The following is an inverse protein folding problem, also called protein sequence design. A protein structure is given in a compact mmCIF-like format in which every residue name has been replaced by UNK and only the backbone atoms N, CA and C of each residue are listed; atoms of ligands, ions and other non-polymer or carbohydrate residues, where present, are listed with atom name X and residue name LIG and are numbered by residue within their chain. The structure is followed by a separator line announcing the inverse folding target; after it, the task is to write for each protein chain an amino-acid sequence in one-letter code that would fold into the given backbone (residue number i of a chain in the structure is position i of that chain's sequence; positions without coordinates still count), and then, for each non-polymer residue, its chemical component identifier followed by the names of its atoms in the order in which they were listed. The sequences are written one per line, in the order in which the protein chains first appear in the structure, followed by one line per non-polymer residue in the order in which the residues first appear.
data_IF_631838178443
#
_entry.id   IF_631838178443
#
_cell.length_a   1.000
_cell.length_b   1.000
_cell.length_c   1.000
_cell.angle_alpha   90.00
_cell.angle_beta   90.00
_cell.angle_gamma   90.00
#
_symmetry.space_group_name_H-M   'P 1'
#
loop_
_entity.id
_entity.type
_entity.pdbx_description
1 polymer ?
#
# COMPACT_ATOMS: atom_id res chain seq x y z
N UNK A 1 70.49 -57.50 12.90
CA UNK A 1 69.32 -57.35 11.93
C UNK A 1 69.13 -55.64 12.50
N UNK A 2 69.40 -54.75 11.32
CA UNK A 2 69.39 -53.48 11.55
C UNK A 2 69.14 -52.51 12.58
N UNK A 3 70.13 -51.99 12.42
CA UNK A 3 70.07 -50.83 13.87
C UNK A 3 68.88 -49.71 12.51
N UNK A 4 68.22 -48.58 13.17
CA UNK A 4 67.31 -47.69 13.09
C UNK A 4 66.89 -46.68 13.91
N UNK A 5 67.96 -45.44 14.43
CA UNK A 5 67.57 -44.44 15.10
C UNK A 5 66.79 -43.26 13.83
N UNK A 6 65.50 -42.78 14.88
CA UNK A 6 64.76 -41.91 14.50
C UNK A 6 64.39 -40.61 15.29
N UNK A 7 65.31 -39.10 15.21
CA UNK A 7 64.79 -38.15 16.00
C UNK A 7 63.42 -37.96 15.81
N UNK A 8 63.25 -37.21 16.43
CA UNK A 8 61.80 -36.64 16.70
C UNK A 8 61.81 -35.59 17.25
N UNK A 9 62.26 -34.45 15.85
CA UNK A 9 62.17 -32.86 15.96
C UNK A 9 61.19 -32.07 16.96
N UNK A 10 61.39 -31.40 17.90
CA UNK A 10 60.45 -29.88 18.02
C UNK A 10 60.17 -29.25 17.40
N UNK A 11 58.84 -29.22 17.07
CA UNK A 11 58.37 -28.05 15.90
C UNK A 11 57.90 -26.93 17.11
N UNK A 12 58.48 -25.99 17.14
CA UNK A 12 58.34 -24.43 17.49
C UNK A 12 57.50 -23.60 17.11
N UNK A 13 56.10 -23.91 17.65
CA UNK A 13 55.25 -22.67 16.76
C UNK A 13 55.22 -21.35 17.24
N UNK A 14 55.33 -20.45 15.93
CA UNK A 14 55.95 -18.69 16.34
C UNK A 14 54.10 -18.38 16.13
N UNK A 15 53.86 -18.13 17.35
CA UNK A 15 52.30 -16.94 17.25
C UNK A 15 53.00 -16.00 16.46
N UNK A 16 53.02 -15.51 15.66
CA UNK A 16 52.66 -14.28 15.18
C UNK A 16 51.15 -13.45 16.02
N UNK A 17 51.65 -12.07 16.96
CA UNK A 17 50.24 -11.70 16.93
C UNK A 17 50.37 -10.60 16.06
N UNK A 18 50.12 -10.66 15.12
CA UNK A 18 48.92 -9.07 14.59
C UNK A 18 48.47 -8.42 15.39
N UNK A 19 49.19 -6.70 15.84
CA UNK A 19 48.40 -6.05 16.42
C UNK A 19 47.62 -5.30 15.88
N UNK A 20 46.02 -5.57 15.92
CA UNK A 20 45.04 -4.31 15.50
C UNK A 20 44.88 -3.22 16.15
N UNK A 21 44.82 -2.02 15.19
CA UNK A 21 45.03 -0.60 15.44
C UNK A 21 43.84 -0.59 16.25
N UNK A 22 43.74 0.28 17.75
CA UNK A 22 42.34 0.45 18.25
C UNK A 22 41.38 1.48 17.81
N UNK A 23 40.21 0.82 17.63
CA UNK A 23 39.22 1.49 17.66
C UNK A 23 39.25 3.31 17.27
N UNK A 24 38.75 3.64 15.58
CA UNK A 24 38.46 4.52 15.15
C UNK A 24 37.32 4.71 15.63
N UNK A 25 36.41 5.34 16.33
CA UNK A 25 35.17 6.19 16.71
C UNK A 25 34.61 6.46 15.40
N UNK A 26 33.84 5.48 14.71
CA UNK A 26 33.21 5.94 13.75
C UNK A 26 31.91 7.01 14.47
N UNK A 27 32.11 7.90 14.04
CA UNK A 27 31.12 8.72 14.49
C UNK A 27 29.85 8.28 14.06
N UNK A 28 28.87 7.90 13.85
CA UNK A 28 27.55 7.47 13.30
C UNK A 28 27.04 9.04 12.79
N UNK A 29 27.22 8.83 11.35
CA UNK A 29 26.74 10.15 10.40
C UNK A 29 25.70 10.77 11.00
N UNK A 30 25.72 11.70 11.01
CA UNK A 30 24.75 12.87 11.11
C UNK A 30 23.51 12.38 10.58
N UNK A 31 22.46 11.93 11.72
CA UNK A 31 20.85 12.05 10.82
C UNK A 31 20.60 13.21 9.91
N UNK A 32 21.25 13.28 8.54
CA UNK A 32 20.57 14.27 7.40
C UNK A 32 18.82 13.96 7.62
N UNK A 33 18.33 14.84 8.47
CA UNK A 33 16.71 15.17 8.40
C UNK A 33 16.29 15.11 6.60
N UNK A 34 17.02 14.01 5.94
CA UNK A 34 16.17 13.89 4.30
C UNK A 34 15.01 13.97 4.28
N UNK A 35 14.58 15.34 4.65
CA UNK A 35 12.98 15.64 3.75
C UNK A 35 13.23 15.56 2.72
N UNK A 36 12.46 14.17 2.45
CA UNK A 36 11.76 13.52 1.15
C UNK A 36 11.85 14.77 0.14
N UNK A 37 11.66 14.70 -1.06
CA UNK A 37 11.13 15.59 -2.35
C UNK A 37 9.57 15.71 -2.41
N UNK A 38 8.86 15.27 -1.43
CA UNK A 38 7.38 15.42 -1.39
C UNK A 38 6.69 16.31 -0.73
N UNK A 39 6.21 17.03 -1.13
CA UNK A 39 4.90 18.07 0.28
C UNK A 39 3.79 17.06 -0.08
N UNK A 40 4.00 17.30 1.47
CA UNK A 40 2.50 16.61 1.86
C UNK A 40 0.83 17.95 1.76
N UNK A 41 -0.34 16.87 1.67
CA UNK A 41 -0.95 17.24 1.45
C UNK A 41 -1.72 17.56 2.81
N UNK A 42 -1.70 18.55 3.44
CA UNK A 42 -2.29 18.74 5.10
C UNK A 42 -3.75 19.02 4.30
N UNK A 43 -5.08 18.46 5.51
CA UNK A 43 -6.58 18.87 5.43
C UNK A 43 -6.79 18.99 7.16
N UNK A 44 -7.72 19.54 7.40
CA UNK A 44 -8.29 19.89 8.25
C UNK A 44 -8.89 17.95 9.59
N UNK A 45 -7.98 18.28 10.77
CA UNK A 45 -8.30 16.88 11.24
C UNK A 45 -9.75 16.12 11.03
N UNK A 46 -10.66 16.53 10.94
CA UNK A 46 -12.03 16.26 10.83
C UNK A 46 -12.10 15.35 10.04
N UNK A 47 -11.20 15.59 8.41
CA UNK A 47 -11.28 14.57 7.43
C UNK A 47 -10.82 13.73 7.20
N UNK A 48 -9.15 13.62 8.07
CA UNK A 48 -8.40 13.15 8.09
C UNK A 48 -8.50 11.46 8.00
N UNK A 49 -9.84 11.07 8.47
CA UNK A 49 -10.08 9.51 9.01
C UNK A 49 -11.32 9.30 8.04
N UNK A 50 -11.50 9.34 7.05
CA UNK A 50 -12.48 8.93 6.22
C UNK A 50 -12.99 7.34 6.60
N UNK A 51 -14.64 7.44 6.95
CA UNK A 51 -14.86 5.82 7.02
C UNK A 51 -16.20 5.54 6.35
N UNK A 52 -16.71 6.32 4.39
CA UNK A 52 -17.25 6.24 4.23
C UNK A 52 -16.53 6.35 2.76
N UNK A 53 -17.13 6.25 2.02
CA UNK A 53 -17.08 6.74 0.43
C UNK A 53 -17.52 8.21 0.02
N UNK A 54 -18.62 8.83 0.91
CA UNK A 54 -19.07 10.24 1.07
C UNK A 54 -18.03 10.61 2.03
N UNK A 55 -17.54 10.31 2.89
CA UNK A 55 -16.33 10.76 3.62
C UNK A 55 -15.12 11.41 3.04
N UNK A 56 -14.75 9.97 1.84
CA UNK A 56 -13.83 10.37 1.15
C UNK A 56 -14.03 11.70 0.68
N UNK A 57 -14.89 11.31 -0.03
CA UNK A 57 -15.82 12.66 -1.78
C UNK A 57 -15.39 14.03 -0.68
N UNK A 58 -15.86 13.93 0.67
CA UNK A 58 -15.89 15.07 1.63
C UNK A 58 -14.37 15.96 1.52
N UNK A 59 -13.70 14.73 2.10
CA UNK A 59 -12.17 14.84 2.32
C UNK A 59 -11.61 15.22 1.02
N UNK A 60 -11.67 14.98 -0.14
CA UNK A 60 -10.95 15.25 -1.52
C UNK A 60 -11.54 16.58 -2.16
N UNK A 61 -12.39 17.10 -1.54
CA UNK A 61 -13.65 18.40 -1.99
C UNK A 61 -12.54 19.50 -1.20
N UNK A 62 -12.51 18.93 0.15
CA UNK A 62 -11.63 20.06 1.01
C UNK A 62 -9.86 20.40 0.47
N UNK A 63 -9.40 19.04 -0.53
CA UNK A 63 -8.06 19.02 -0.51
C UNK A 63 -7.61 20.12 -2.02
N UNK A 64 -6.27 20.99 -1.69
CA UNK A 64 -6.17 21.36 -3.07
C UNK A 64 -6.21 20.92 -4.05
N UNK A 65 -6.42 21.59 -5.72
CA UNK A 65 -5.81 21.35 -6.78
C UNK A 65 -4.81 21.71 -7.70
N UNK A 66 -4.37 21.06 -8.71
CA UNK A 66 -5.24 19.34 -8.78
C UNK A 66 -5.07 18.65 -7.97
N UNK A 67 -5.05 17.81 -7.56
CA UNK A 67 -5.25 17.10 -6.31
C UNK A 67 -4.70 15.15 -6.97
N UNK A 68 -3.52 14.91 -6.58
CA UNK A 68 -3.04 13.55 -7.16
C UNK A 68 -3.24 12.48 -5.90
N UNK A 69 -2.73 11.07 -6.53
CA UNK A 69 -3.08 10.25 -5.73
C UNK A 69 -1.97 10.60 -4.11
N UNK A 70 -0.95 10.69 -4.97
CA UNK A 70 0.15 10.76 -3.58
C UNK A 70 -0.12 12.38 -2.63
N UNK A 71 -1.18 13.13 -2.75
CA UNK A 71 -1.55 14.23 -1.87
C UNK A 71 -2.40 13.63 -1.00
N UNK A 72 -3.18 12.79 -1.85
CA UNK A 72 -4.60 12.43 -0.89
C UNK A 72 -4.30 11.28 -0.13
N UNK A 73 -3.36 10.32 0.05
CA UNK A 73 -2.88 9.55 1.06
C UNK A 73 -2.18 10.28 1.83
N UNK A 74 -1.26 11.12 1.46
CA UNK A 74 -0.42 11.83 2.75
C UNK A 74 -1.75 12.56 3.35
N UNK A 75 -3.04 13.07 2.94
CA UNK A 75 -3.47 13.94 4.02
C UNK A 75 -4.41 12.74 4.89
N UNK A 76 -4.48 11.58 4.59
CA UNK A 76 -5.15 10.64 5.51
C UNK A 76 -4.15 10.43 7.02
N UNK A 77 -4.81 10.48 8.44
CA UNK A 77 -4.69 10.52 9.65
C UNK A 77 -3.72 8.96 9.69
N UNK A 78 -2.69 8.92 10.73
CA UNK A 78 -1.30 8.58 10.56
C UNK A 78 -1.58 7.89 12.35
N UNK A 79 -1.62 6.58 12.83
CA UNK A 79 -0.69 5.20 11.65
C UNK A 79 -1.85 4.93 11.02
N UNK A 80 -1.64 4.50 9.44
CA UNK A 80 -1.85 4.30 8.54
C UNK A 80 -1.79 2.30 8.71
N UNK A 81 -3.11 1.62 8.74
CA UNK A 81 -3.05 0.33 8.25
C UNK A 81 -3.26 0.04 7.31
N UNK A 82 -2.10 -0.73 6.84
CA UNK A 82 -1.91 -1.32 5.35
C UNK A 82 -1.54 -3.07 5.01
N UNK A 83 -2.43 -3.58 3.91
CA UNK A 83 -1.83 -4.90 3.73
C UNK A 83 -1.59 -4.59 2.59
N UNK A 84 -0.49 -5.42 1.90
CA UNK A 84 0.21 -5.50 0.56
C UNK A 84 -0.17 -6.54 -0.01
N UNK A 85 -0.26 -6.99 -1.54
CA UNK A 85 -0.29 -8.13 -2.17
C UNK A 85 0.15 -7.70 -3.62
N UNK A 86 0.88 -8.94 -3.76
CA UNK A 86 1.57 -8.75 -5.05
C UNK A 86 0.79 -9.36 -6.04
N UNK A 87 -0.76 -9.90 -5.49
CA UNK A 87 -1.88 -10.55 -6.86
C UNK A 87 -2.13 -9.94 -7.97
N UNK A 88 -1.92 -10.89 -9.16
CA UNK A 88 -2.57 -10.68 -10.22
C UNK A 88 -3.71 -10.63 -10.73
N UNK A 89 -4.35 -11.50 -10.01
CA UNK A 89 -5.72 -11.48 -10.17
C UNK A 89 -6.64 -10.45 -9.88
N UNK A 90 -6.24 -9.59 -9.77
CA UNK A 90 -8.04 -7.71 -9.99
C UNK A 90 -7.63 -7.02 -11.08
N UNK A 91 -8.88 -6.58 -10.94
CA UNK A 91 -8.63 -5.42 -12.22
C UNK A 91 -7.66 -4.53 -11.78
N UNK A 92 -6.91 -4.75 -10.67
CA UNK A 92 -5.57 -3.28 -11.01
C UNK A 92 -4.39 -4.41 -10.40
N UNK A 93 -4.21 -5.13 -11.29
CA UNK A 93 -2.86 -6.31 -11.27
C UNK A 93 -1.74 -5.65 -10.50
N UNK A 94 -1.22 -6.01 -9.56
CA UNK A 94 -0.14 -5.79 -9.09
C UNK A 94 1.51 -6.47 -9.76
N UNK A 95 2.58 -5.48 -9.98
CA UNK A 95 3.65 -5.89 -10.88
C UNK A 95 4.97 -6.49 -9.93
N UNK A 96 4.55 -7.59 -9.17
CA UNK A 96 5.19 -8.27 -7.99
C UNK A 96 5.95 -7.25 -6.67
N UNK A 97 6.77 -7.71 -5.82
CA UNK A 97 6.57 -6.95 -4.82
C UNK A 97 7.40 -5.69 -4.40
N UNK A 98 8.04 -5.55 -5.79
CA UNK A 98 8.24 -3.86 -5.99
C UNK A 98 7.02 -2.81 -5.86
N UNK A 99 5.90 -3.95 -6.82
CA UNK A 99 4.72 -2.96 -7.34
C UNK A 99 3.26 -3.41 -6.65
N UNK A 100 3.62 -3.62 -5.29
CA UNK A 100 2.23 -4.55 -4.72
C UNK A 100 1.09 -3.69 -5.24
N UNK A 101 -0.38 -3.95 -4.99
CA UNK A 101 -1.49 -3.52 -4.54
C UNK A 101 -1.43 -3.08 -3.24
N UNK A 102 -1.59 -1.80 -2.48
CA UNK A 102 -1.71 -1.70 -1.09
C UNK A 102 -3.41 -1.18 -1.10
N UNK A 103 -3.91 -2.08 0.37
CA UNK A 103 -5.36 -2.11 0.49
C UNK A 103 -4.98 -0.86 2.30
N UNK A 104 -5.71 -0.19 2.02
CA UNK A 104 -5.71 0.90 3.25
C UNK A 104 -6.91 0.41 4.20
N UNK A 105 -6.90 0.25 5.39
CA UNK A 105 -7.74 -0.12 5.87
C UNK A 105 -8.44 1.15 7.20
N UNK A 106 -9.45 1.45 6.65
CA UNK A 106 -10.01 2.23 7.18
C UNK A 106 -11.81 2.43 7.65
N UNK A 107 -11.48 1.19 8.23
CA UNK A 107 -12.80 -0.17 8.77
C UNK A 107 -13.69 1.21 9.19
N UNK A 108 -15.38 1.25 8.60
CA UNK A 108 -15.18 -0.02 7.60
C UNK A 108 -14.89 0.06 6.29
N UNK A 109 -14.15 1.56 5.94
CA UNK A 109 -13.54 1.49 4.55
C UNK A 109 -12.97 0.96 4.24
N UNK A 110 -12.06 0.19 3.07
CA UNK A 110 -10.98 -0.37 2.53
C UNK A 110 -10.67 0.61 0.83
N UNK A 111 -9.31 1.61 1.25
CA UNK A 111 -9.02 2.11 0.22
C UNK A 111 -7.89 1.26 -0.43
N UNK A 112 -8.05 1.14 -1.88
CA UNK A 112 -6.95 0.95 -2.53
C UNK A 112 -6.65 1.40 -3.55
N UNK A 113 -5.08 1.44 -3.83
CA UNK A 113 -4.50 2.05 -5.33
C UNK A 113 -3.11 0.81 -5.62
N UNK A 114 -2.53 1.34 -6.34
CA UNK A 114 -1.78 0.32 -7.18
C UNK A 114 -0.64 1.64 -7.66
N UNK A 115 0.73 1.43 -7.05
CA UNK A 115 1.73 1.65 -7.25
C UNK A 115 2.52 2.39 -8.53
N UNK A 116 1.93 1.33 -9.65
CA UNK A 116 2.47 1.34 -10.93
C UNK A 116 1.24 0.82 -12.14
N UNK A 117 1.31 0.87 -12.85
CA UNK A 117 0.58 0.61 -14.08
C UNK A 117 -0.69 1.39 -14.21
N UNK A 118 -1.51 0.67 -15.09
CA UNK A 118 -2.78 1.25 -15.75
C UNK A 118 -3.78 2.15 -14.52
N UNK A 119 -3.72 0.68 -14.01
CA UNK A 119 -4.23 1.49 -12.16
C UNK A 119 -3.72 2.08 -11.37
N UNK A 120 -2.92 2.81 -11.55
CA UNK A 120 -1.94 3.81 -10.28
C UNK A 120 -2.16 5.09 -10.78
N UNK A 121 -3.53 5.53 -11.23
CA UNK A 121 -3.81 6.74 -11.45
C UNK A 121 -5.53 6.33 -10.95
N UNK A 122 -5.84 5.31 -10.18
CA UNK A 122 -6.99 4.83 -10.02
C UNK A 122 -7.10 4.47 -8.21
N UNK A 123 -8.15 5.07 -7.53
CA UNK A 123 -8.21 4.50 -6.35
C UNK A 123 -9.67 4.01 -6.63
N UNK A 124 -9.22 3.12 -5.51
CA UNK A 124 -10.79 1.67 -5.67
C UNK A 124 -11.12 1.80 -4.12
N UNK A 125 -12.59 1.56 -3.88
CA UNK A 125 -13.19 1.80 -2.41
C UNK A 125 -13.88 0.43 -2.26
N UNK A 126 -13.87 0.40 -1.54
CA UNK A 126 -15.05 -0.76 -0.69
C UNK A 126 -15.32 -0.28 1.20
N UNK A 127 -16.83 -0.04 0.83
CA UNK A 127 -16.88 0.19 2.25
C UNK A 127 -18.35 -1.34 2.26
N UNK A 128 -17.63 -1.76 3.78
CA UNK A 128 -18.28 -3.12 4.25
C UNK A 128 -19.89 -2.38 4.97
N UNK A 129 -20.56 -3.29 4.82
CA UNK A 129 -22.00 -3.15 4.83
C UNK A 129 -22.70 -4.59 5.58
N UNK A 130 -21.31 -4.85 5.98
CA UNK A 130 -21.85 -6.46 6.89
C UNK A 130 -21.78 -7.79 6.20
N UNK A 131 -22.06 -8.74 6.59
CA UNK A 131 -22.03 -10.33 5.99
C UNK A 131 -21.08 -10.40 4.74
N UNK A 132 -20.26 -10.06 4.61
CA UNK A 132 -18.94 -9.86 3.62
C UNK A 132 -19.22 -9.13 2.00
N UNK A 133 -20.73 -8.54 2.54
CA UNK A 133 -20.36 -7.42 1.29
C UNK A 133 -19.95 -6.04 1.57
N UNK A 134 -19.70 -5.88 0.60
CA UNK A 134 -19.40 -4.04 0.37
C UNK A 134 -19.76 -3.30 -0.67
N UNK A 135 -19.86 -2.10 -1.01
CA UNK A 135 -20.14 -1.07 -1.51
C UNK A 135 -19.16 -0.94 -2.52
N UNK A 136 -18.92 -0.84 -3.81
CA UNK A 136 -17.97 -0.18 -4.16
C UNK A 136 -18.01 0.97 -5.16
N UNK A 137 -16.82 1.52 -5.41
CA UNK A 137 -16.71 2.96 -5.70
C UNK A 137 -15.15 3.14 -6.56
N UNK A 138 -14.91 3.75 -7.67
CA UNK A 138 -13.71 4.39 -8.20
C UNK A 138 -13.34 5.58 -8.59
N UNK A 139 -11.85 6.20 -8.27
CA UNK A 139 -11.86 7.59 -9.02
C UNK A 139 -10.80 7.24 -9.52
N UNK A 140 -10.79 8.38 -10.67
CA UNK A 140 -9.43 8.76 -11.57
C UNK A 140 -9.03 9.69 -10.81
N UNK A 141 -8.04 9.79 -10.69
CA UNK A 141 -6.53 10.97 -10.73
C UNK A 141 -6.20 11.69 -12.10
N UNK A 142 -5.47 12.74 -12.08
CA UNK A 142 -5.71 13.79 -10.85
C UNK A 142 -7.10 13.87 -11.05
N UNK A 143 -7.26 14.41 -9.76
CA UNK A 143 -8.54 15.75 -10.00
C UNK A 143 -8.39 16.97 -10.37
N UNK A 144 -8.52 17.40 -11.07
CA UNK A 144 -8.15 18.97 -11.74
C UNK A 144 -8.76 19.85 -11.47
N UNK A 145 -10.05 20.06 -11.30
CA UNK A 145 -10.85 21.20 -11.42
C UNK A 145 -12.42 20.62 -10.29
N UNK A 146 -12.81 21.62 -9.96
CA UNK A 146 -14.39 21.27 -9.73
C UNK A 146 -14.33 19.99 -8.23
N UNK A 147 -14.74 20.51 -7.25
CA UNK A 147 -15.50 19.69 -6.40
C UNK A 147 -16.45 18.51 -7.02
N UNK A 148 -16.51 17.01 -6.62
CA UNK A 148 -16.95 16.04 -7.09
C UNK A 148 -18.21 15.96 -6.06
N UNK A 149 -19.61 15.36 -7.15
CA UNK A 149 -20.57 14.81 -6.61
C UNK A 149 -20.18 13.28 -6.13
N UNK A 150 -21.39 13.83 -4.82
CA UNK A 150 -21.22 12.68 -3.97
C UNK A 150 -21.41 11.14 -4.61
N UNK A 151 -21.71 11.48 -6.17
CA UNK A 151 -22.37 10.11 -6.96
C UNK A 151 -20.79 9.58 -7.59
N UNK A 152 -19.97 10.17 -7.59
CA UNK A 152 -19.03 10.18 -8.64
C UNK A 152 -17.81 9.10 -8.78
N UNK A 153 -17.77 8.42 -7.14
CA UNK A 153 -17.31 6.91 -7.31
C UNK A 153 -18.10 6.31 -7.98
N UNK A 154 -19.45 5.76 -8.16
CA UNK A 154 -20.28 4.69 -8.15
C UNK A 154 -20.51 5.48 -9.61
N UNK A 155 -20.58 6.35 -10.32
CA UNK A 155 -20.80 6.91 -11.92
C UNK A 155 -19.68 6.51 -12.57
N UNK A 156 -18.41 6.15 -12.04
CA UNK A 156 -17.32 5.91 -12.40
C UNK A 156 -17.29 4.39 -12.88
N UNK A 157 -17.93 3.60 -12.39
CA UNK A 157 -17.65 2.01 -12.49
C UNK A 157 -19.47 1.82 -12.89
N UNK A 158 -20.10 2.59 -13.58
CA UNK A 158 -21.31 2.18 -13.53
C UNK A 158 -21.34 1.84 -14.81
N UNK A 159 -22.06 0.74 -15.72
CA UNK A 159 -22.55 0.37 -17.03
C UNK A 159 -23.70 0.36 -17.18
N UNK A 160 -24.24 1.56 -16.78
CA UNK A 160 -25.75 1.84 -16.80
C UNK A 160 -26.99 0.18 -15.94
N UNK A 161 -26.65 -0.64 -16.17
CA UNK A 161 -27.32 -1.66 -15.64
C UNK A 161 -26.16 -2.68 -14.54
N UNK A 162 -25.69 -2.82 -15.00
CA UNK A 162 -24.24 -3.12 -13.68
C UNK A 162 -23.17 -2.40 -13.38
N UNK A 163 -21.95 -2.66 -12.74
CA UNK A 163 -20.70 -2.07 -12.84
C UNK A 163 -19.62 -2.94 -13.32
N UNK A 164 -18.52 -1.86 -13.16
CA UNK A 164 -17.08 -2.56 -14.12
C UNK A 164 -16.80 -3.47 -12.74
N UNK A 165 -17.00 -3.25 -11.20
CA UNK A 165 -16.47 -4.51 -10.59
C UNK A 165 -17.30 -6.18 -10.34
N UNK A 166 -18.32 -5.37 -11.33
CA UNK A 166 -19.11 -6.57 -10.82
C UNK A 166 -18.12 -8.37 -12.32
N UNK A 167 -17.42 -8.09 -12.99
CA UNK A 167 -16.47 -8.49 -13.95
C UNK A 167 -15.13 -9.67 -13.09
N UNK A 168 -15.41 -9.20 -11.58
CA UNK A 168 -14.10 -9.37 -10.61
C UNK A 168 -15.07 -9.34 -9.11
N UNK A 169 -15.96 -9.46 -9.10
CA UNK A 169 -16.94 -9.44 -7.64
C UNK A 169 -17.91 -10.06 -8.13
N UNK A 170 -18.48 -11.20 -7.32
CA UNK A 170 -19.58 -12.07 -7.66
C UNK A 170 -21.05 -11.55 -6.68
N UNK A 171 -22.02 -11.75 -7.05
CA UNK A 171 -23.04 -11.22 -6.55
C UNK A 171 -23.73 -10.09 -6.51
N UNK A 172 -23.63 -9.07 -7.85
CA UNK A 172 -23.25 -8.08 -7.92
C UNK A 172 -25.16 -7.46 -7.52
N UNK A 173 -25.66 -6.81 -6.75
CA UNK A 173 -26.70 -6.31 -6.54
C UNK A 173 -27.12 -5.20 -6.53
N UNK A 174 -28.29 -4.37 -6.78
CA UNK A 174 -28.42 -2.78 -6.53
C UNK A 174 -28.88 -3.12 -4.48
N UNK A 175 -27.88 -2.03 -3.98
CA UNK A 175 -28.01 -2.04 -2.44
C UNK A 175 -29.23 -0.83 -2.28
N UNK A 176 -29.98 -0.82 -1.19
CA UNK A 176 -30.91 0.20 -0.45
C UNK A 176 -29.63 0.94 0.47
N UNK A 177 -29.13 1.81 -0.28
CA UNK A 177 -28.00 2.60 0.65
C UNK A 177 -28.26 4.41 0.95
N UNK A 178 -27.46 4.79 1.57
CA UNK A 178 -27.89 6.22 2.07
C UNK A 178 -27.25 7.04 0.69
N UNK A 179 -26.67 6.70 -0.13
CA UNK A 179 -26.01 7.24 -1.39
C UNK A 179 -27.36 7.49 -2.08
N UNK A 180 -26.59 8.93 -3.10
CA UNK A 180 -27.83 9.46 -4.09
C UNK A 180 -27.61 8.50 -5.49
N UNK A 181 -28.58 7.96 -5.96
CA UNK A 181 -28.56 6.92 -7.07
C UNK A 181 -28.62 5.71 -7.07
N UNK A 182 -28.44 4.83 -8.38
CA UNK A 182 -28.41 3.85 -8.17
C UNK A 182 -26.90 3.16 -7.70
N UNK A 183 -26.68 2.40 -6.80
CA UNK A 183 -25.68 2.04 -6.03
C UNK A 183 -25.27 0.50 -5.97
N UNK A 184 -24.46 -0.07 -5.91
CA UNK A 184 -24.59 -1.65 -6.21
C UNK A 184 -23.38 -1.90 -5.30
N UNK A 185 -23.66 -3.39 -4.32
CA UNK A 185 -22.73 -4.02 -3.26
C UNK A 185 -22.64 -5.31 -4.29
N UNK A 186 -21.63 -5.86 -3.87
CA UNK A 186 -21.10 -7.54 -4.34
C UNK A 186 -20.68 -7.94 -2.88
N UNK A 187 -20.22 -9.45 -3.21
CA UNK A 187 -19.05 -9.99 -2.26
C UNK A 187 -17.55 -9.16 -2.24
N UNK A 188 -17.49 -8.80 -0.69
CA UNK A 188 -15.98 -8.23 -0.69
C UNK A 188 -15.56 -9.71 -0.15
N UNK A 189 -13.84 -9.42 -1.31
CA UNK A 189 -12.92 -10.01 -1.49
C UNK A 189 -11.51 -9.42 -0.60
N UNK A 190 -10.68 -10.66 0.13
CA UNK A 190 -9.60 -10.67 0.07
C UNK A 190 -8.50 -11.21 -0.82
N UNK A 191 -7.35 -10.91 -0.57
CA UNK A 191 -6.25 -11.53 -1.69
C UNK A 191 -5.96 -13.04 -0.80
N UNK A 192 -5.15 -13.67 -1.48
CA UNK A 192 -4.56 -15.14 -0.79
C UNK A 192 -3.47 -14.96 -0.25
N UNK A 193 -3.72 -15.28 1.17
CA UNK A 193 -2.25 -14.92 1.77
C UNK A 193 -0.68 -15.41 1.03
N UNK A 194 -0.18 -16.29 -0.01
CA UNK A 194 0.68 -16.95 -0.52
C UNK A 194 0.76 -15.59 -1.68
N UNK A 195 -0.11 -14.13 -1.74
CA UNK A 195 0.11 -13.20 -2.36
C UNK A 195 0.61 -12.07 -1.65
N UNK A 196 0.96 -12.30 -0.24
CA UNK A 196 1.25 -11.25 0.75
C UNK A 196 2.70 -10.52 0.83
N UNK A 197 2.78 -9.51 0.57
CA UNK A 197 4.35 -8.82 0.94
C UNK A 197 4.47 -7.67 1.87
N UNK A 198 5.60 -8.20 2.51
CA UNK A 198 5.63 -7.56 3.70
C UNK A 198 6.29 -6.55 3.52
N UNK A 199 6.06 -5.53 4.35
CA UNK A 199 6.20 -3.89 5.04
C UNK A 199 7.70 -3.64 4.70
N UNK A 200 8.11 -4.28 5.36
CA UNK A 200 9.42 -3.84 5.41
C UNK A 200 10.63 -4.56 4.26
N UNK A 201 10.30 -5.27 3.47
CA UNK A 201 10.47 -5.83 1.87
C UNK A 201 10.17 -4.13 1.31
N UNK A 202 8.94 -3.94 1.11
CA UNK A 202 8.63 -2.81 0.38
C UNK A 202 9.25 -1.67 0.48
N UNK A 203 9.33 -1.42 2.22
CA UNK A 203 10.14 -0.10 2.63
C UNK A 203 11.57 0.11 1.69
N UNK A 204 12.27 -1.04 1.28
CA UNK A 204 13.35 -1.26 0.53
C UNK A 204 13.16 -0.14 -0.61
N UNK A 205 12.04 0.06 -0.92
CA UNK A 205 11.33 0.97 -2.46
C UNK A 205 11.62 2.39 -2.12
N UNK A 206 11.47 2.48 -0.99
CA UNK A 206 11.77 4.19 -0.78
C UNK A 206 13.45 4.83 -1.14
N UNK A 207 14.59 3.97 -0.36
CA UNK A 207 15.71 3.88 -0.26
C UNK A 207 15.87 3.98 -1.79
N UNK A 208 15.63 2.89 -2.86
CA UNK A 208 15.20 3.28 -4.05
C UNK A 208 14.80 4.27 -4.55
N UNK A 209 13.96 5.35 -4.10
CA UNK A 209 13.32 6.13 -4.89
C UNK A 209 13.86 7.26 -4.05
N UNK A 210 14.96 7.33 -3.35
CA UNK A 210 15.80 8.51 -2.30
C UNK A 210 16.65 8.36 -3.35
N UNK A 211 17.24 7.63 -3.95
CA UNK A 211 18.93 7.36 -5.04
C UNK A 211 18.16 7.54 -6.33
N UNK A 212 17.03 7.92 -6.58
CA UNK A 212 16.84 8.45 -7.92
C UNK A 212 17.01 9.99 -7.92
N UNK A 213 17.71 10.76 -9.09
CA UNK A 213 17.88 11.70 -9.34
C UNK A 213 16.94 12.64 -9.83
N UNK A 214 16.08 12.05 -10.01
CA UNK A 214 14.37 12.52 -10.35
C UNK A 214 13.23 11.74 -9.77
N UNK A 215 11.88 12.62 -8.84
CA UNK A 215 11.46 11.79 -8.67
C UNK A 215 10.57 11.38 -9.41
N UNK A 216 9.86 9.72 -9.40
CA UNK A 216 9.07 9.76 -10.83
C UNK A 216 7.66 9.77 -9.88
N UNK A 217 6.10 9.77 -10.25
CA UNK A 217 5.15 9.62 -9.98
C UNK A 217 4.89 8.43 -8.52
N UNK A 218 5.56 7.33 -9.61
CA UNK A 218 5.73 6.39 -8.42
C UNK A 218 6.10 6.42 -6.99
N UNK A 219 7.46 7.20 -7.17
CA UNK A 219 8.21 7.52 -6.17
C UNK A 219 7.19 8.26 -5.33
N UNK A 220 6.40 9.51 -5.59
CA UNK A 220 5.53 10.28 -4.50
C UNK A 220 4.62 9.62 -3.97
N UNK A 221 4.08 8.47 -4.64
CA UNK A 221 3.06 8.08 -4.46
C UNK A 221 3.51 7.14 -2.71
N UNK A 222 4.85 6.30 -3.14
CA UNK A 222 5.47 5.98 -2.09
C UNK A 222 5.66 6.46 -0.93
N UNK A 223 6.44 7.90 -1.21
CA UNK A 223 6.86 9.07 -0.20
C UNK A 223 5.42 9.83 0.12
N UNK A 224 4.50 9.83 -0.64
CA UNK A 224 3.06 10.31 0.21
C UNK A 224 2.36 8.82 1.07
N UNK A 225 2.52 8.09 0.96
CA UNK A 225 2.48 6.80 1.93
C UNK A 225 3.62 7.04 2.97
N UNK A 226 4.63 6.83 3.21
CA UNK A 226 5.78 6.53 4.24
C UNK A 226 6.22 7.59 5.10
N UNK A 227 6.43 9.19 4.32
CA UNK A 227 6.62 10.30 5.23
C UNK A 227 5.80 10.98 6.25
N UNK A 228 4.46 10.35 6.37
CA UNK A 228 3.62 11.41 7.10
C UNK A 228 3.27 10.62 8.52
N UNK A 229 4.16 9.57 9.05
CA UNK A 229 4.05 9.18 10.57
C UNK A 229 3.91 7.33 10.03
N UNK A 230 3.71 6.27 11.14
CA UNK A 230 3.69 5.50 11.34
C UNK A 230 3.23 4.48 10.04
N UNK A 231 3.34 3.27 9.50
CA UNK A 231 2.35 2.28 8.69
C UNK A 231 2.68 0.95 9.88
N UNK A 232 1.39 0.44 9.81
CA UNK A 232 1.53 -0.92 10.43
C UNK A 232 0.54 -2.23 9.43
N UNK A 233 1.60 -2.65 9.35
CA UNK A 233 1.00 -4.12 8.49
C UNK A 233 -0.07 -4.84 9.16
N UNK A 234 -1.42 -5.19 8.27
CA UNK A 234 -2.31 -5.70 9.56
C UNK A 234 -2.95 -6.71 7.94
N UNK A 235 -3.91 -7.64 8.34
CA UNK A 235 -3.85 -9.09 7.64
C UNK A 235 -5.70 -8.66 7.01
N UNK A 236 -6.19 -8.81 6.40
CA UNK A 236 -7.61 -8.64 5.91
C UNK A 236 -8.78 -9.84 7.12
N UNK A 237 -9.58 -9.57 7.27
CA UNK A 237 -10.49 -10.16 8.25
C UNK A 237 -10.65 -11.50 7.50
N UNK A 238 -10.42 -12.74 7.88
CA UNK A 238 -10.31 -14.19 7.85
C UNK A 238 -11.73 -14.70 7.49
N UNK A 239 -13.09 -13.79 7.88
CA UNK A 239 -13.96 -13.75 7.48
C UNK A 239 -14.32 -13.43 6.17
N UNK A 240 -13.74 -12.67 5.64
CA UNK A 240 -13.91 -11.87 4.33
C UNK A 240 -12.71 -13.13 3.08
N UNK A 241 -14.40 -13.90 1.81
CA UNK A 241 -13.44 -14.95 1.25
C UNK A 241 -12.62 -14.19 0.55
N UNK A 242 -11.86 -15.46 0.00
CA UNK A 242 -11.17 -14.87 -0.83
C UNK A 242 -11.61 -15.42 -2.19
N UNK A 243 -11.31 -14.87 -3.97
CA UNK A 243 -12.18 -14.94 -5.03
C UNK A 243 -12.45 -16.46 -5.29
N UNK A 244 -11.50 -17.89 -4.69
CA UNK A 244 -12.41 -19.14 -5.24
C UNK A 244 -12.66 -19.11 -4.02
N UNK A 245 -12.93 -19.08 -2.98
CA UNK A 245 -13.88 -19.26 -1.97
C UNK A 245 -14.95 -18.78 -1.84
N UNK A 246 -14.92 -17.79 -2.95
CA UNK A 246 -16.83 -17.12 -3.10
C UNK A 246 -17.65 -17.59 -4.48
N UNK A 247 -16.88 -19.20 -4.12
CA UNK A 247 -17.41 -19.54 -5.43
C UNK A 247 -18.65 -20.81 -4.46
N UNK A 248 -18.29 -20.81 -3.06
CA UNK A 248 -18.79 -22.01 -1.99
C UNK A 248 -19.97 -20.58 -1.32
N UNK A 249 -20.24 -20.00 -1.77
CA UNK A 249 -21.30 -18.60 -1.10
C UNK A 249 -22.02 -19.16 -1.73
#
# INVERSE_FOLDING_TARGET
MKIILINLSFTLTLFLTACVPQNAKISAPKTQTNTLPFKACNVAPEFASPKSIEAVINLINALPRPLDIPCFISSLKRPLDISLTNSGLSAQPASGNSNPRIFIMLAPLIISISVSGEGSYLVEFAESIGNSRSIKGELKFPIVSGALAATAAFDRISTGTSTTCGGCHRYEEVTNSNYPGVVYESIALRPVNTSKVQLNDFQLEVGKCQLATTPTYRCNLIFGLFNQGTLSQVDFDPGIPTFLESFTF
#
